data_IF_937005095331
#
_entry.id   IF_937005095331
#
_cell.length_a   1.000
_cell.length_b   1.000
_cell.length_c   1.000
_cell.angle_alpha   90.00
_cell.angle_beta   90.00
_cell.angle_gamma   90.00
#
_symmetry.space_group_name_H-M   'P 1'
#
loop_
_entity.id
_entity.type
_entity.pdbx_description
1 polymer ?
#
# COMPACT_ATOMS: atom_id res chain seq x y z
N UNK A 1 9.81 16.13 -11.30
CA UNK A 1 10.01 14.79 -11.43
C UNK A 1 9.63 14.66 -9.53
N UNK A 2 8.74 13.73 -9.58
CA UNK A 2 8.00 13.37 -8.06
C UNK A 2 8.41 11.20 -7.91
N UNK A 3 8.64 11.27 -6.64
CA UNK A 3 8.50 9.94 -6.13
C UNK A 3 7.09 9.75 -5.90
N UNK A 4 6.55 8.57 -6.61
CA UNK A 4 5.09 8.38 -5.99
C UNK A 4 4.91 6.78 -5.74
N UNK A 5 4.49 6.54 -4.50
CA UNK A 5 4.35 5.34 -4.28
C UNK A 5 3.01 5.16 -4.35
N UNK A 6 2.58 3.86 -4.94
CA UNK A 6 1.05 3.52 -5.31
C UNK A 6 0.76 2.29 -4.79
N UNK A 7 -0.61 2.04 -3.91
CA UNK A 7 -1.02 1.14 -3.15
C UNK A 7 -1.56 0.13 -3.88
N UNK A 8 -2.19 -0.92 -3.90
CA UNK A 8 -3.14 -1.56 -4.78
C UNK A 8 -3.64 -2.91 -3.80
N UNK A 9 -4.99 -2.75 -3.15
CA UNK A 9 -5.51 -3.55 -2.37
C UNK A 9 -5.91 -4.95 -3.30
N UNK A 10 -5.85 -6.08 -2.50
CA UNK A 10 -6.49 -7.31 -3.23
C UNK A 10 -7.84 -7.48 -4.02
N UNK A 11 -8.79 -6.74 -4.23
CA UNK A 11 -9.61 -6.42 -4.89
C UNK A 11 -9.40 -5.90 -6.59
N UNK A 12 -8.13 -4.73 -6.09
CA UNK A 12 -7.44 -3.94 -7.38
C UNK A 12 -6.48 -5.05 -8.33
N UNK A 13 -6.69 -6.32 -8.40
CA UNK A 13 -5.28 -6.84 -8.56
C UNK A 13 -6.24 -8.56 -8.34
N UNK A 14 -7.56 -8.51 -8.05
CA UNK A 14 -8.22 -9.89 -8.39
C UNK A 14 -8.28 -10.56 -9.55
N UNK A 15 -7.51 -10.29 -10.36
CA UNK A 15 -7.82 -10.83 -11.84
C UNK A 15 -6.74 -10.16 -12.62
N UNK A 16 -6.91 -10.84 -14.17
CA UNK A 16 -5.58 -10.46 -14.97
C UNK A 16 -5.91 -9.22 -15.55
N UNK A 17 -6.94 -8.98 -15.72
CA UNK A 17 -7.75 -7.28 -16.28
C UNK A 17 -7.38 -6.52 -15.32
N UNK A 18 -8.10 -6.69 -13.90
CA UNK A 18 -7.71 -5.89 -12.82
C UNK A 18 -6.13 -5.20 -12.69
N UNK A 19 -5.39 -6.71 -12.86
CA UNK A 19 -4.06 -6.39 -12.92
C UNK A 19 -3.46 -5.53 -14.00
N UNK A 20 -3.98 -5.67 -15.78
CA UNK A 20 -4.07 -4.53 -16.52
C UNK A 20 -4.40 -3.13 -16.29
N UNK A 21 -5.32 -2.95 -15.65
CA UNK A 21 -5.91 -1.60 -15.34
C UNK A 21 -5.02 -0.87 -14.21
N UNK A 22 -4.36 -1.66 -13.65
CA UNK A 22 -3.36 -1.33 -12.37
C UNK A 22 -1.79 -0.96 -13.27
N UNK A 23 -2.04 -1.60 -14.22
CA UNK A 23 -0.45 -1.49 -14.53
C UNK A 23 -0.68 -0.24 -15.53
N UNK A 24 -1.52 0.34 -16.34
CA UNK A 24 -2.30 1.03 -17.33
C UNK A 24 -2.28 1.86 -16.40
N UNK A 25 -2.58 2.39 -15.16
CA UNK A 25 -3.02 3.14 -14.30
C UNK A 25 -1.11 3.81 -13.73
N UNK A 26 -0.25 2.44 -13.17
CA UNK A 26 0.78 3.00 -13.49
C UNK A 26 2.15 3.11 -14.14
N UNK A 27 1.66 3.11 -15.72
CA UNK A 27 2.11 3.64 -16.49
C UNK A 27 2.03 5.07 -17.13
N UNK A 28 0.76 5.44 -16.89
CA UNK A 28 0.70 6.88 -17.02
C UNK A 28 1.60 7.56 -16.02
N UNK A 29 1.48 7.44 -14.78
CA UNK A 29 2.24 8.29 -13.86
C UNK A 29 3.80 7.93 -14.27
N UNK A 30 4.60 6.94 -14.91
CA UNK A 30 5.74 6.53 -15.06
C UNK A 30 6.32 7.52 -16.67
N UNK A 31 5.14 7.61 -17.80
CA UNK A 31 5.37 8.32 -18.50
C UNK A 31 4.76 9.51 -18.68
N UNK A 32 4.41 10.08 -17.16
CA UNK A 32 4.25 11.25 -16.77
C UNK A 32 6.03 12.06 -16.07
N UNK A 33 6.68 10.84 -16.50
CA UNK A 33 8.21 11.18 -15.65
C UNK A 33 8.20 11.17 -14.41
N UNK A 34 7.60 10.38 -13.88
CA UNK A 34 7.51 10.29 -12.16
C UNK A 34 8.53 8.91 -11.70
N UNK A 35 9.24 8.96 -10.61
CA UNK A 35 9.72 7.94 -10.00
C UNK A 35 8.68 6.96 -9.16
N UNK A 36 8.32 5.79 -9.83
CA UNK A 36 7.11 5.23 -8.92
C UNK A 36 7.05 3.82 -8.98
N UNK A 37 7.26 3.64 -7.45
CA UNK A 37 6.70 2.35 -6.59
C UNK A 37 5.51 1.69 -6.49
N UNK A 38 5.44 0.55 -6.81
CA UNK A 38 3.81 0.04 -6.73
C UNK A 38 4.18 -1.06 -5.47
N UNK A 39 3.35 -1.26 -4.55
CA UNK A 39 2.77 -1.83 -3.46
C UNK A 39 1.86 -2.98 -3.84
N UNK A 40 1.73 -3.99 -4.17
CA UNK A 40 0.52 -4.70 -4.01
C UNK A 40 0.48 -5.65 -2.89
N UNK A 41 -0.79 -5.85 -2.47
CA UNK A 41 -1.07 -7.17 -1.90
C UNK A 41 -1.14 -8.46 -2.98
N UNK A 42 -1.84 -9.34 -2.21
CA UNK A 42 -2.37 -10.78 -2.52
C UNK A 42 -3.31 -10.49 -3.31
N UNK A 43 -3.78 -11.12 -4.40
CA UNK A 43 -4.97 -11.03 -5.15
C UNK A 43 -6.07 -11.62 -4.30
N UNK A 44 -7.27 -11.20 -4.29
CA UNK A 44 -8.67 -10.94 -3.57
C UNK A 44 -8.86 -13.04 -3.68
N UNK A 45 -8.86 -12.99 -2.34
CA UNK A 45 -9.06 -14.54 -1.78
C UNK A 45 -7.78 -15.15 -1.47
N UNK A 46 -6.55 -15.20 -1.87
CA UNK A 46 -5.34 -15.93 -1.87
C UNK A 46 -4.99 -15.48 -0.28
N UNK A 47 -4.55 -14.76 0.20
CA UNK A 47 -4.41 -14.33 2.20
C UNK A 47 -5.29 -15.68 2.50
N UNK A 48 -6.69 -15.52 2.57
CA UNK A 48 -7.76 -16.15 3.10
C UNK A 48 -7.70 -17.64 2.51
N UNK A 49 -7.32 -18.27 1.62
CA UNK A 49 -7.03 -19.32 1.13
C UNK A 49 -5.86 -19.82 1.87
N UNK A 50 -4.28 -19.12 1.86
CA UNK A 50 -3.25 -19.52 2.32
C UNK A 50 -3.74 -19.90 3.94
N UNK A 51 -3.86 -18.57 4.69
CA UNK A 51 -4.39 -18.89 6.10
C UNK A 51 -5.29 -20.06 6.31
N UNK A 52 -6.08 -20.46 5.84
CA UNK A 52 -6.80 -22.15 5.70
C UNK A 52 -6.12 -22.98 5.71
N UNK A 53 -5.09 -23.06 4.33
CA UNK A 53 -3.88 -24.40 4.66
C UNK A 53 -3.17 -24.34 5.64
N UNK A 54 -2.74 -22.66 6.44
CA UNK A 54 -1.96 -23.18 7.41
C UNK A 54 -2.96 -23.77 8.72
N UNK A 55 -4.11 -23.59 8.82
CA UNK A 55 -4.64 -23.99 9.75
C UNK A 55 -5.27 -25.48 9.50
N UNK A 56 -5.60 -25.76 8.45
CA UNK A 56 -5.55 -27.15 8.39
C UNK A 56 -5.23 -28.30 8.64
N UNK A 57 -3.38 -27.71 7.80
CA UNK A 57 -2.66 -28.51 8.30
C UNK A 57 -1.74 -28.54 10.11
N UNK A 58 -2.20 -28.00 10.29
CA UNK A 58 -2.06 -27.64 12.05
C UNK A 58 -2.73 -26.31 12.85
N UNK A 59 -4.26 -26.79 13.43
CA UNK A 59 -4.35 -25.58 14.48
C UNK A 59 -3.48 -24.85 15.51
N UNK A 60 -2.42 -25.50 15.66
CA UNK A 60 -1.07 -25.33 16.22
C UNK A 60 0.27 -24.96 15.82
N UNK A 61 0.20 -24.82 14.52
CA UNK A 61 1.60 -24.19 13.66
C UNK A 61 2.43 -23.13 14.35
N UNK A 62 3.72 -23.38 14.02
CA UNK A 62 4.48 -22.27 14.31
C UNK A 62 4.11 -20.85 13.81
N UNK A 63 4.58 -19.72 14.34
CA UNK A 63 4.16 -18.50 13.02
C UNK A 63 5.07 -18.26 11.99
N UNK A 64 6.39 -18.73 12.40
CA UNK A 64 6.92 -18.74 11.26
C UNK A 64 6.71 -19.12 9.76
N UNK A 65 5.92 -20.37 9.92
CA UNK A 65 5.70 -21.38 8.56
C UNK A 65 4.78 -20.81 8.25
N UNK A 66 3.47 -19.84 9.43
CA UNK A 66 2.13 -18.98 8.64
C UNK A 66 3.16 -18.17 8.25
N UNK A 67 4.05 -17.49 8.39
CA UNK A 67 4.72 -15.71 7.84
C UNK A 67 5.01 -16.50 6.49
N UNK A 68 5.86 -17.59 6.32
CA UNK A 68 6.36 -18.19 5.32
C UNK A 68 5.58 -18.96 3.57
N UNK A 69 4.04 -19.03 4.33
CA UNK A 69 2.70 -19.53 3.54
C UNK A 69 2.44 -18.42 3.01
N UNK A 70 1.79 -17.58 4.01
CA UNK A 70 1.09 -16.52 3.81
C UNK A 70 1.44 -15.55 2.91
N UNK A 71 2.70 -14.83 2.92
CA UNK A 71 3.60 -14.11 1.94
C UNK A 71 3.97 -14.47 1.09
N UNK A 72 3.58 -15.69 0.34
CA UNK A 72 3.83 -15.81 -0.83
C UNK A 72 2.67 -15.53 -1.90
N UNK A 73 1.36 -14.58 -1.13
CA UNK A 73 0.22 -14.37 -1.63
C UNK A 73 0.82 -12.91 -2.75
N UNK A 74 1.58 -12.31 -2.09
CA UNK A 74 2.02 -11.43 -2.58
C UNK A 74 3.27 -11.38 -3.48
N UNK A 75 3.96 -12.91 -3.39
CA UNK A 75 5.13 -13.04 -4.15
C UNK A 75 4.17 -12.96 -5.57
N UNK A 76 3.47 -14.03 -5.84
CA UNK A 76 3.15 -14.53 -6.93
C UNK A 76 2.27 -12.82 -7.99
N UNK A 77 1.54 -12.03 -7.16
CA UNK A 77 1.04 -10.67 -7.74
C UNK A 77 2.10 -9.64 -8.03
N UNK A 78 3.47 -9.69 -7.60
CA UNK A 78 4.24 -8.41 -7.65
C UNK A 78 5.13 -9.13 -9.20
N UNK A 79 4.79 -10.39 -9.41
CA UNK A 79 5.30 -10.90 -10.41
C UNK A 79 4.60 -10.66 -11.68
N UNK A 80 3.35 -11.03 -11.77
CA UNK A 80 2.20 -10.87 -12.39
C UNK A 80 1.88 -9.55 -12.93
N UNK A 81 1.93 -8.32 -11.70
CA UNK A 81 2.26 -7.11 -12.69
C UNK A 81 3.07 -6.77 -12.89
N UNK A 82 4.42 -6.43 -12.57
CA UNK A 82 5.80 -6.76 -13.35
C UNK A 82 5.85 -7.12 -14.70
N UNK A 83 5.45 -8.19 -15.12
CA UNK A 83 4.99 -9.06 -16.53
C UNK A 83 4.20 -8.02 -17.24
N UNK A 84 2.86 -7.56 -16.46
CA UNK A 84 2.38 -7.01 -16.96
C UNK A 84 2.66 -5.58 -17.92
N UNK A 85 3.20 -4.97 -16.55
CA UNK A 85 4.09 -3.26 -17.49
C UNK A 85 5.24 -4.16 -18.01
N UNK A 86 5.80 -5.10 -18.35
CA UNK A 86 6.91 -4.89 -19.01
C UNK A 86 6.41 -5.25 -20.49
N UNK A 87 5.14 -5.95 -20.56
CA UNK A 87 4.51 -6.13 -21.99
C UNK A 87 4.04 -4.82 -22.63
N UNK A 88 3.57 -4.03 -21.36
CA UNK A 88 3.46 -2.52 -22.12
C UNK A 88 4.65 -1.48 -22.36
N UNK A 89 5.75 -1.76 -22.46
CA UNK A 89 6.79 -1.21 -22.57
C UNK A 89 7.35 -0.60 -21.33
N UNK A 90 6.96 -1.06 -19.86
CA UNK A 90 7.44 -0.20 -18.77
C UNK A 90 8.60 -0.75 -18.53
N UNK A 91 9.53 -0.17 -18.09
CA UNK A 91 10.80 -1.33 -17.34
C UNK A 91 10.62 -1.29 -16.17
N UNK A 92 9.84 -2.70 -15.67
CA UNK A 92 9.34 -2.79 -14.19
C UNK A 92 9.84 -4.17 -13.76
N UNK A 93 10.40 -4.12 -12.26
CA UNK A 93 11.01 -5.50 -11.85
C UNK A 93 9.98 -5.78 -10.47
N UNK A 94 9.70 -6.80 -10.02
CA UNK A 94 9.10 -7.44 -8.60
C UNK A 94 10.59 -6.88 -7.46
N UNK A 95 9.88 -6.93 -6.21
CA UNK A 95 10.45 -6.64 -5.00
C UNK A 95 9.95 -7.32 -3.50
N UNK A 96 11.22 -8.34 -3.40
CA UNK A 96 10.49 -9.16 -1.97
C UNK A 96 11.06 -7.91 -0.88
N UNK A 97 10.43 -8.31 -0.03
CA UNK A 97 10.66 -7.67 1.17
C UNK A 97 11.71 -7.73 1.67
N UNK A 98 12.74 -9.15 1.60
CA UNK A 98 14.19 -9.44 1.89
C UNK A 98 15.32 -8.93 0.91
N UNK A 99 14.83 -8.56 -0.65
CA UNK A 99 15.57 -7.83 -1.64
C UNK A 99 15.77 -6.33 -1.65
N UNK A 100 14.27 -5.73 -1.19
CA UNK A 100 14.52 -4.30 -0.44
C UNK A 100 14.29 -4.85 0.85
N UNK A 101 15.61 -5.07 1.88
CA UNK A 101 15.07 -5.43 3.56
C UNK A 101 14.68 -4.47 4.39
N UNK A 102 13.10 -4.85 4.66
CA UNK A 102 12.48 -4.03 5.33
C UNK A 102 12.55 -4.82 6.99
N UNK A 103 13.64 -4.54 7.17
CA UNK A 103 13.79 -5.48 9.00
C UNK A 103 12.69 -5.07 10.10
N UNK A 104 12.07 -5.96 10.89
CA UNK A 104 11.20 -5.95 11.32
C UNK A 104 11.64 -6.63 12.72
N UNK A 105 10.66 -6.56 13.33
CA UNK A 105 10.66 -6.95 14.96
C UNK A 105 10.90 -8.73 15.11
N UNK A 106 10.56 -9.36 14.23
CA UNK A 106 10.97 -10.56 14.91
C UNK A 106 9.15 -11.49 14.96
N UNK A 107 8.48 -10.82 15.30
CA UNK A 107 7.18 -10.44 15.82
C UNK A 107 6.45 -11.26 15.39
N UNK A 108 6.46 -12.89 14.52
CA UNK A 108 5.49 -13.51 13.54
C UNK A 108 4.62 -13.25 13.30
N UNK A 109 3.54 -13.48 12.30
CA UNK A 109 1.92 -13.08 12.20
C UNK A 109 1.81 -11.76 12.40
N UNK A 110 2.31 -10.23 13.29
CA UNK A 110 2.21 -9.10 13.50
C UNK A 110 3.10 -7.97 13.97
N UNK A 111 4.72 -8.26 12.75
CA UNK A 111 5.81 -7.78 13.18
C UNK A 111 5.43 -6.34 12.72
N UNK A 112 6.65 -5.23 13.37
CA UNK A 112 6.43 -4.02 12.87
C UNK A 112 7.71 -4.19 12.24
N UNK A 113 7.21 -2.64 11.24
CA UNK A 113 8.79 -2.76 10.36
C UNK A 113 9.60 -1.41 11.25
N UNK A 114 10.71 -1.51 11.79
CA UNK A 114 11.56 -1.16 11.87
C UNK A 114 12.76 -0.06 10.97
N UNK A 115 12.91 -0.58 10.28
CA UNK A 115 13.54 0.33 8.74
C UNK A 115 13.79 0.10 7.51
N UNK A 116 14.06 0.47 6.23
CA UNK A 116 13.38 -0.30 5.24
C UNK A 116 15.41 0.37 4.59
N UNK A 117 16.02 -0.18 4.40
CA UNK A 117 17.29 0.31 2.98
C UNK A 117 16.72 0.49 1.67
N UNK A 118 16.51 1.18 1.21
CA UNK A 118 16.06 1.87 -0.14
C UNK A 118 17.53 1.94 -1.14
N UNK A 119 18.56 1.56 -0.89
CA UNK A 119 19.86 2.24 -1.90
C UNK A 119 19.58 1.75 -3.05
N UNK A 120 19.20 0.33 -3.03
CA UNK A 120 19.10 -0.13 -4.63
C UNK A 120 18.51 0.08 -5.07
N UNK A 121 17.00 0.52 -4.23
CA UNK A 121 15.29 0.73 -4.91
C UNK A 121 15.76 2.15 -5.56
N UNK A 122 15.99 3.14 -5.07
CA UNK A 122 16.54 4.46 -5.58
C UNK A 122 17.05 4.45 -6.69
N UNK A 123 18.40 3.62 -6.47
CA UNK A 123 19.19 3.44 -7.70
C UNK A 123 18.65 2.84 -9.27
N UNK A 124 17.48 2.08 -8.87
CA UNK A 124 16.80 1.40 -10.09
C UNK A 124 15.60 2.93 -10.28
N UNK A 125 15.10 3.31 -8.93
CA UNK A 125 13.89 4.07 -9.91
C UNK A 125 14.96 5.27 -10.77
N UNK A 126 15.93 5.72 -10.72
CA UNK A 126 16.79 7.09 -11.05
C UNK A 126 16.80 6.11 -12.19
N UNK A 127 17.24 4.98 -13.19
CA UNK A 127 16.79 4.07 -14.02
C UNK A 127 15.94 4.23 -15.29
N UNK A 128 14.38 5.01 -14.64
CA UNK A 128 13.39 4.79 -14.73
C UNK A 128 13.05 3.17 -14.84
N UNK A 129 13.58 2.87 -13.81
CA UNK A 129 12.81 1.30 -13.67
C UNK A 129 11.27 1.44 -12.52
N UNK A 130 10.51 1.15 -12.75
CA UNK A 130 9.24 0.96 -11.88
C UNK A 130 9.09 -0.59 -10.81
N UNK A 131 9.58 -0.09 -9.75
CA UNK A 131 9.56 -0.72 -8.45
C UNK A 131 8.39 -1.42 -8.25
N UNK A 132 8.07 -3.07 -8.24
CA UNK A 132 6.77 -3.79 -7.90
C UNK A 132 6.84 -4.27 -6.61
N UNK A 133 6.62 -4.01 -5.65
CA UNK A 133 7.35 -4.56 -4.18
C UNK A 133 6.22 -4.92 -3.87
N UNK A 134 6.26 -6.10 -2.81
CA UNK A 134 5.36 -6.95 -1.88
C UNK A 134 4.96 -6.47 -0.47
N UNK A 135 3.67 -5.57 -0.83
CA UNK A 135 3.54 -5.82 0.63
C UNK A 135 3.11 -6.41 1.89
N UNK A 136 3.13 -5.95 3.18
CA UNK A 136 2.56 -7.29 4.02
C UNK A 136 3.80 -8.24 4.39
N UNK A 137 5.15 -7.95 3.40
CA UNK A 137 6.12 -8.90 4.26
C UNK A 137 7.44 -8.15 4.70
N UNK A 138 8.29 -8.47 5.73
CA UNK A 138 9.93 -8.34 5.63
C UNK A 138 10.67 -9.30 6.15
N UNK A 139 11.79 -8.81 6.74
CA UNK A 139 12.57 -9.51 7.49
C UNK A 139 12.83 -9.21 8.91
N UNK A 140 12.64 -10.45 9.70
CA UNK A 140 13.34 -10.81 10.86
C UNK A 140 14.90 -10.69 11.10
N UNK A 141 14.64 -10.77 12.37
CA UNK A 141 16.48 -10.52 13.16
C UNK A 141 17.12 -11.87 12.42
N UNK A 142 16.53 -12.86 12.53
CA UNK A 142 16.95 -14.45 12.07
C UNK A 142 17.14 -14.42 10.95
N UNK A 143 16.89 -13.55 9.66
CA UNK A 143 16.95 -13.47 8.26
C UNK A 143 15.49 -14.54 7.71
N UNK A 144 14.63 -14.23 8.62
CA UNK A 144 13.21 -15.03 8.31
C UNK A 144 12.11 -14.11 7.20
N UNK A 145 11.41 -14.48 7.09
CA UNK A 145 10.17 -13.76 6.46
C UNK A 145 9.01 -13.82 7.64
N UNK A 146 8.79 -12.69 7.71
CA UNK A 146 8.05 -12.22 9.04
C UNK A 146 7.02 -11.32 7.78
N UNK A 147 5.65 -11.30 8.57
CA UNK A 147 4.30 -10.87 8.24
C UNK A 147 3.90 -9.99 9.45
N UNK A 148 3.33 -8.95 8.25
CA UNK A 148 2.64 -7.44 9.57
C UNK A 148 1.77 -7.53 10.60
N UNK A 149 0.69 -8.80 10.02
CA UNK A 149 -0.83 -8.81 10.22
C UNK A 149 -2.02 -8.25 9.53
N UNK A 150 -2.86 -7.69 9.71
CA UNK A 150 -3.69 -7.16 9.13
C UNK A 150 -3.38 -6.10 8.43
N UNK A 151 -3.89 -5.60 7.50
CA UNK A 151 -3.52 -4.05 6.49
C UNK A 151 -1.96 -4.08 6.71
N UNK A 152 -1.25 -4.64 6.67
CA UNK A 152 0.84 -4.98 6.80
C UNK A 152 0.56 -3.69 5.22
N UNK A 153 -0.02 -4.17 3.93
CA UNK A 153 0.06 -3.61 2.75
C UNK A 153 0.20 -2.50 3.02
N UNK A 154 -0.92 -2.02 3.54
CA UNK A 154 -1.26 -0.35 3.35
C UNK A 154 0.09 0.21 4.27
N UNK A 155 0.36 -0.60 5.40
CA UNK A 155 1.51 0.29 6.27
C UNK A 155 2.93 -0.27 5.83
N UNK A 156 3.07 -1.35 4.45
CA UNK A 156 4.54 -1.51 3.61
C UNK A 156 4.10 -0.03 3.13
N UNK A 157 3.24 0.64 1.85
CA UNK A 157 3.59 1.50 1.24
C UNK A 157 3.66 2.73 1.57
N UNK A 158 3.20 2.76 3.31
CA UNK A 158 3.39 4.31 3.79
C UNK A 158 4.92 4.33 4.50
N UNK A 159 5.47 3.13 4.84
CA UNK A 159 6.90 3.00 5.17
C UNK A 159 8.15 3.20 4.18
N UNK A 160 7.73 2.54 2.68
CA UNK A 160 8.15 2.53 1.48
C UNK A 160 8.65 4.12 1.17
N UNK A 161 6.94 5.31 1.48
CA UNK A 161 7.15 6.13 0.84
C UNK A 161 7.60 7.30 2.02
N UNK A 162 7.45 6.75 3.13
CA UNK A 162 8.54 7.23 4.37
C UNK A 162 10.00 7.40 3.93
N UNK A 163 10.49 5.61 3.46
CA UNK A 163 11.84 6.12 3.15
C UNK A 163 12.39 6.35 2.06
N UNK A 164 11.72 6.21 0.91
CA UNK A 164 11.59 7.13 -0.42
C UNK A 164 11.60 8.61 0.04
N UNK A 165 11.69 9.28 1.01
CA UNK A 165 11.29 11.00 1.19
C UNK A 165 9.79 10.94 -0.19
N UNK A 166 8.61 9.98 -0.51
CA UNK A 166 8.25 10.07 -1.70
C UNK A 166 7.22 11.64 -1.20
N UNK A 167 6.24 12.39 -2.71
CA UNK A 167 6.00 13.08 -2.48
C UNK A 167 4.04 12.96 -1.64
N UNK A 168 3.81 11.80 -2.40
CA UNK A 168 2.73 11.17 -1.84
C UNK A 168 2.89 9.62 -1.82
N UNK A 169 2.07 8.63 -1.07
CA UNK A 169 1.53 7.40 -0.88
C UNK A 169 -0.58 7.43 -1.42
N UNK A 170 -0.39 7.27 -2.59
CA UNK A 170 -1.45 6.70 -2.97
C UNK A 170 -2.29 5.41 -2.61
N UNK A 171 -3.40 5.20 -2.10
CA UNK A 171 -4.09 4.14 -1.76
C UNK A 171 -5.01 3.88 -2.50
N UNK A 172 -5.28 2.87 -3.60
CA UNK A 172 -6.35 2.41 -4.20
C UNK A 172 -6.48 1.23 -3.47
N UNK A 173 -7.86 1.55 -3.90
CA UNK A 173 -9.29 0.74 -3.05
C UNK A 173 -10.45 0.58 -3.80
N UNK A 174 -11.51 -0.01 -3.18
CA UNK A 174 -12.57 -0.18 -3.74
C UNK A 174 -13.86 1.14 -3.46
N UNK A 175 -13.54 2.12 -2.88
CA UNK A 175 -14.26 3.36 -2.44
C UNK A 175 -13.52 4.57 -3.26
N UNK A 176 -14.06 5.17 -3.35
CA UNK A 176 -13.29 6.87 -4.54
C UNK A 176 -12.86 7.78 -3.08
N UNK A 177 -12.90 7.26 -2.55
CA UNK A 177 -12.38 8.12 -1.12
C UNK A 177 -12.59 8.27 0.34
N UNK A 178 -12.72 9.17 1.01
CA UNK A 178 -13.58 9.37 2.40
C UNK A 178 -14.94 10.20 2.44
N UNK A 179 -15.55 9.55 3.30
CA UNK A 179 -17.29 9.88 3.04
C UNK A 179 -17.67 10.39 4.24
N UNK A 180 -18.04 11.75 5.04
CA UNK A 180 -18.52 12.53 6.11
C UNK A 180 -19.43 11.44 7.09
N UNK A 181 -19.69 9.95 6.35
CA UNK A 181 -20.40 9.07 7.06
C UNK A 181 -20.20 7.52 5.89
N UNK A 182 -21.07 6.54 6.32
CA UNK A 182 -20.91 5.48 5.24
C UNK A 182 -21.91 5.78 4.47
N UNK A 183 -21.70 6.08 3.26
CA UNK A 183 -22.48 6.11 1.90
C UNK A 183 -23.53 5.20 1.77
N UNK A 184 -23.79 3.88 1.93
CA UNK A 184 -24.31 2.64 2.16
C UNK A 184 -25.77 2.81 3.50
N UNK A 185 -24.81 3.26 4.01
CA UNK A 185 -26.29 3.83 5.92
C UNK A 185 -26.97 5.53 5.24
N UNK A 186 -25.99 6.23 4.95
CA UNK A 186 -26.94 7.36 4.42
C UNK A 186 -26.64 7.60 3.39
N UNK A 187 -27.75 7.63 2.50
CA UNK A 187 -27.45 8.89 0.95
C UNK A 187 -27.31 9.94 1.14
N UNK A 188 -26.81 11.05 1.91
CA UNK A 188 -26.98 12.18 2.01
C UNK A 188 -25.13 12.05 2.33
N UNK A 189 -24.60 11.08 2.33
CA UNK A 189 -22.62 11.25 2.39
C UNK A 189 -21.86 11.79 1.56
N UNK A 190 -21.44 13.22 2.15
CA UNK A 190 -21.00 13.79 1.18
C UNK A 190 -18.95 13.39 1.13
N UNK A 191 -18.22 12.84 0.19
CA UNK A 191 -17.10 12.78 -0.06
C UNK A 191 -16.36 14.35 0.29
N UNK A 192 -15.15 13.83 1.38
CA UNK A 192 -14.29 14.95 1.35
C UNK A 192 -13.02 14.87 0.61
N UNK A 193 -12.75 16.18 0.21
CA UNK A 193 -11.95 15.97 -0.40
C UNK A 193 -9.93 16.11 0.24
N UNK A 194 -10.21 17.07 1.34
CA UNK A 194 -9.35 16.68 2.83
C UNK A 194 -9.15 16.35 3.84
N UNK A 195 -8.70 15.78 4.11
CA UNK A 195 -9.09 15.61 5.93
C UNK A 195 -7.65 15.04 6.42
N UNK A 196 -7.53 15.93 7.99
CA UNK A 196 -6.22 15.86 8.60
C UNK A 196 -5.91 14.41 9.17
N UNK A 197 -4.75 13.98 9.54
CA UNK A 197 -4.23 12.65 9.79
C UNK A 197 -4.91 12.36 10.59
N UNK A 198 -5.43 13.55 11.84
CA UNK A 198 -5.97 13.63 13.06
C UNK A 198 -7.46 12.65 12.27
N UNK A 199 -7.98 13.63 12.07
CA UNK A 199 -9.62 13.06 11.84
C UNK A 199 -9.77 11.79 11.03
N UNK A 200 -9.15 11.55 10.19
CA UNK A 200 -8.75 9.94 9.48
C UNK A 200 -8.44 8.99 10.44
N UNK A 201 -7.43 9.06 11.59
CA UNK A 201 -7.41 8.28 12.54
C UNK A 201 -8.28 7.80 13.98
N UNK A 202 -8.96 9.24 14.31
CA UNK A 202 -10.53 8.73 14.84
C UNK A 202 -11.82 7.96 14.18
N UNK A 203 -11.76 8.33 12.70
CA UNK A 203 -12.48 7.64 11.91
C UNK A 203 -12.36 6.32 11.32
N UNK A 204 -10.75 5.48 11.25
CA UNK A 204 -10.64 4.68 10.99
C UNK A 204 -10.54 4.05 12.54
N UNK A 205 -10.30 4.53 13.94
CA UNK A 205 -10.33 3.74 15.22
C UNK A 205 -11.87 3.33 15.42
N UNK A 206 -12.80 4.07 14.80
CA UNK A 206 -14.47 4.42 15.09
C UNK A 206 -14.81 3.13 13.57
N UNK A 207 -14.18 2.43 12.93
CA UNK A 207 -14.29 1.56 12.53
C UNK A 207 -14.41 1.49 10.41
N UNK A 208 -14.03 2.71 10.58
CA UNK A 208 -14.18 3.17 8.77
C UNK A 208 -13.18 2.63 8.46
N UNK A 209 -13.66 1.56 7.21
CA UNK A 209 -13.08 0.36 6.81
C UNK A 209 -11.75 0.95 5.85
N UNK A 210 -11.85 2.14 5.11
CA UNK A 210 -11.41 2.68 4.24
C UNK A 210 -9.62 2.96 4.36
N UNK A 211 -9.17 3.11 4.93
CA UNK A 211 -7.79 3.06 5.42
C UNK A 211 -7.07 2.17 7.14
N UNK A 212 -6.23 1.68 6.92
CA UNK A 212 -6.06 0.52 8.09
C UNK A 212 -5.40 1.71 9.20
N UNK A 213 -5.84 1.83 10.30
CA UNK A 213 -5.26 2.81 11.92
C UNK A 213 -3.56 2.66 11.61
N UNK A 214 -2.79 1.75 11.98
CA UNK A 214 -1.62 2.17 11.73
C UNK A 214 -0.82 2.06 10.26
N UNK A 215 -1.39 2.32 9.66
CA UNK A 215 -1.08 3.14 8.40
C UNK A 215 -1.21 4.91 8.25
N UNK A 216 -2.45 5.20 8.80
CA UNK A 216 -2.83 6.32 9.28
C UNK A 216 -1.30 6.95 10.29
N UNK A 217 -1.35 6.29 11.08
CA UNK A 217 -0.49 6.73 12.75
C UNK A 217 0.93 6.54 11.97
N UNK A 218 1.55 5.74 10.53
CA UNK A 218 2.84 5.85 10.48
C UNK A 218 2.85 6.86 9.72
N UNK A 219 1.90 7.64 9.03
CA UNK A 219 2.08 8.62 7.94
C UNK A 219 2.09 9.91 8.83
N UNK A 220 1.30 9.98 9.53
CA UNK A 220 0.92 10.56 10.28
C UNK A 220 2.36 11.24 11.51
N UNK A 221 3.23 10.00 11.88
CA UNK A 221 4.40 10.16 12.64
C UNK A 221 5.81 10.75 11.48
N UNK A 222 5.33 10.51 10.26
CA UNK A 222 6.18 10.47 9.27
C UNK A 222 6.30 11.68 8.11
N UNK A 223 5.51 12.63 8.39
CA UNK A 223 4.94 13.27 7.48
C UNK A 223 4.37 13.18 5.67
N UNK A 224 3.92 11.89 5.55
CA UNK A 224 3.83 10.91 4.81
C UNK A 224 2.21 11.27 4.33
N UNK A 225 1.49 12.44 2.86
CA UNK A 225 0.95 12.68 2.45
C UNK A 225 0.37 11.35 1.80
N UNK A 226 -0.83 11.17 2.33
CA UNK A 226 -1.98 9.93 1.44
C UNK A 226 -2.98 10.64 0.37
N UNK A 227 -3.13 9.81 -0.46
CA UNK A 227 -4.11 9.61 -1.18
C UNK A 227 -5.14 8.39 -1.09
N UNK A 228 -6.70 8.83 -1.01
CA UNK A 228 -7.22 8.07 -0.56
C UNK A 228 -7.84 7.67 -2.26
N UNK A 229 -7.88 6.27 -3.27
CA UNK A 229 -8.63 6.52 -4.25
C UNK A 229 -9.13 5.36 -4.96
N UNK A 230 -10.27 5.35 -5.66
CA UNK A 230 -11.25 4.45 -6.40
C UNK A 230 -9.59 3.32 -7.33
N UNK A 231 -9.75 2.13 -7.05
CA UNK A 231 -9.04 1.37 -8.61
C UNK A 231 -9.93 1.55 -9.98
N UNK A 232 -11.72 1.55 -9.69
CA UNK A 232 -12.18 1.45 -10.39
C UNK A 232 -12.97 2.30 -11.00
N UNK A 233 -12.67 3.99 -10.51
CA UNK A 233 -13.06 4.79 -11.47
C UNK A 233 -11.71 5.65 -11.39
N UNK A 234 -11.52 6.41 -12.83
CA UNK A 234 -10.65 7.56 -12.57
C UNK A 234 -11.12 9.41 -12.16
N UNK A 235 -11.14 9.31 -11.08
CA UNK A 235 -12.07 10.79 -10.12
C UNK A 235 -10.94 11.24 -9.09
N UNK A 236 -10.69 12.33 -8.71
CA UNK A 236 -10.10 12.83 -7.40
C UNK A 236 -10.84 12.43 -6.54
N UNK A 237 -9.46 11.39 -5.59
CA UNK A 237 -9.30 11.26 -4.09
C UNK A 237 -10.12 11.69 -3.08
N UNK A 238 -9.61 11.66 -1.46
CA UNK A 238 -9.58 12.29 -0.88
C UNK A 238 -8.23 12.21 -0.42
N UNK A 239 -7.43 13.46 -0.16
CA UNK A 239 -6.38 14.03 0.59
C UNK A 239 -6.07 13.71 2.10
N UNK A 240 -5.44 13.01 2.51
CA UNK A 240 -5.02 12.53 4.13
C UNK A 240 -3.89 13.69 4.03
N UNK A 241 -3.73 14.62 5.19
CA UNK A 241 -2.74 15.53 5.45
C UNK A 241 -2.54 16.27 6.76
N UNK A 242 -1.49 17.12 6.73
CA UNK A 242 -1.32 17.42 8.01
C UNK A 242 -2.59 19.04 8.05
N UNK A 243 -2.45 19.37 9.19
CA UNK A 243 -3.12 20.45 9.13
C UNK A 243 -3.21 21.71 9.17
N UNK A 244 -1.77 21.83 8.96
CA UNK A 244 -1.13 23.36 8.52
C UNK A 244 -1.59 23.36 6.59
N UNK A 245 -1.52 21.78 6.55
CA UNK A 245 -1.80 22.39 4.65
C UNK A 245 -3.24 22.51 4.25
N UNK A 246 -4.21 22.52 5.51
CA UNK A 246 -5.66 22.31 5.13
C UNK A 246 -6.17 24.36 5.38
N UNK A 247 -5.23 24.47 6.41
CA UNK A 247 -5.60 26.43 7.08
C UNK A 247 -4.99 26.89 6.23
N UNK A 248 -4.15 26.82 5.83
CA UNK A 248 -2.97 27.36 4.64
C UNK A 248 -4.30 28.18 3.41
N UNK A 249 -4.69 27.21 3.05
CA UNK A 249 -5.73 27.64 2.13
C UNK A 249 -7.03 28.48 2.53
N UNK A 250 -7.38 28.07 4.19
CA UNK A 250 -8.63 29.20 3.97
C UNK A 250 -8.21 30.29 4.32
N UNK A 251 -6.74 30.73 4.77
CA UNK A 251 -6.66 32.50 5.09
C UNK A 251 -6.44 32.58 3.39
N UNK A 252 -6.83 32.47 2.31
CA UNK A 252 -6.75 33.30 1.29
C UNK A 252 -8.20 33.05 0.65
N UNK A 253 -9.47 33.87 1.22
CA UNK A 253 -10.34 34.42 0.77
C UNK A 253 -10.52 35.97 1.48
N UNK A 254 -10.01 36.67 1.28
CA UNK A 254 -9.85 37.98 1.46
C UNK A 254 -10.85 38.94 0.39
#
# INVERSE_FOLDING_TARGET
MARIVMKFGGTSVGSIERIRNVAQRVKREADAGHEVAVVVSAMSGETDRLVQLTQDASPLHDAREYDVVVATGEQVTIGLVAITLQSMGVNARSWLGWQLPVRTSGAHGAARILDIDTTMLVQRLAQGQVAVIAGFQGLGPDNRVTTLGRGGSDTSAVAVAAALKAERCDIYTDVDGVYTTDPRIVAKARKIDRITYEEMLEMASLGAKVLQTRSVELAMKKGVRLQVLSSFEDRPGTLVVDEEEIVEQELVSG
#
